data_IF_361473401794
#
_entry.id   IF_361473401794
#
_cell.length_a   1.000
_cell.length_b   1.000
_cell.length_c   1.000
_cell.angle_alpha   90.00
_cell.angle_beta   90.00
_cell.angle_gamma   90.00
#
_symmetry.space_group_name_H-M   'P 1'
#
loop_
_entity.id
_entity.type
_entity.pdbx_description
1 polymer ?
#
# COMPACT_ATOMS: atom_id res chain seq x y z
N UNK A 1 5.52 -30.47 -13.07
CA UNK A 1 4.19 -29.97 -13.28
C UNK A 1 2.91 -30.45 -11.93
N UNK A 2 3.62 -32.05 -11.47
CA UNK A 2 3.00 -31.72 -10.29
C UNK A 2 3.20 -31.46 -8.24
N UNK A 3 4.64 -30.91 -8.61
CA UNK A 3 5.29 -30.15 -7.93
C UNK A 3 4.57 -28.81 -7.58
N UNK A 4 4.05 -28.20 -8.36
CA UNK A 4 3.81 -27.05 -9.22
C UNK A 4 2.50 -27.26 -8.08
N UNK A 5 1.49 -28.01 -8.36
CA UNK A 5 0.53 -28.00 -7.51
C UNK A 5 0.38 -28.69 -6.47
N UNK A 6 1.00 -29.31 -6.65
CA UNK A 6 1.70 -29.29 -4.27
C UNK A 6 1.57 -27.69 -3.78
N UNK A 7 2.63 -27.39 -3.99
CA UNK A 7 2.80 -25.69 -3.96
C UNK A 7 2.09 -24.97 -4.01
N UNK A 8 0.77 -24.82 -4.66
CA UNK A 8 -0.39 -23.84 -5.00
C UNK A 8 -1.33 -24.70 -3.75
N UNK A 9 -1.52 -25.91 -3.44
CA UNK A 9 -2.22 -26.81 -2.54
C UNK A 9 -2.00 -26.53 -1.46
N UNK A 10 -0.72 -26.19 -1.19
CA UNK A 10 0.07 -26.16 0.53
C UNK A 10 0.10 -24.75 1.04
N UNK A 11 -0.11 -23.61 0.30
CA UNK A 11 0.03 -22.42 0.20
C UNK A 11 -1.19 -21.92 0.15
N UNK A 12 -2.21 -22.62 -0.19
CA UNK A 12 -4.00 -22.30 -0.40
C UNK A 12 -4.32 -22.58 1.27
N UNK A 13 -4.02 -24.34 1.55
CA UNK A 13 -4.41 -24.62 2.83
C UNK A 13 -3.42 -24.12 3.85
N UNK A 14 -2.39 -23.46 3.94
CA UNK A 14 -1.72 -22.79 4.78
C UNK A 14 -2.46 -21.22 5.47
N UNK A 15 -2.79 -20.64 4.22
CA UNK A 15 -3.45 -19.25 4.18
C UNK A 15 -4.93 -20.00 4.44
N UNK A 16 -5.41 -20.85 4.19
CA UNK A 16 -7.28 -20.65 4.92
C UNK A 16 -6.90 -20.90 6.66
N UNK A 17 -5.66 -21.84 7.21
CA UNK A 17 -5.87 -21.97 8.17
C UNK A 17 -5.33 -20.86 8.99
N UNK A 18 -4.28 -20.10 8.60
CA UNK A 18 -3.98 -18.66 8.75
C UNK A 18 -5.18 -17.70 9.55
N UNK A 19 -6.15 -17.63 8.12
CA UNK A 19 -7.36 -17.05 8.83
C UNK A 19 -8.38 -17.43 9.36
N UNK A 20 -8.62 -18.62 10.16
CA UNK A 20 -9.29 -19.62 11.22
C UNK A 20 -8.20 -18.94 12.58
N UNK A 21 -6.66 -19.54 12.18
CA UNK A 21 -6.63 -18.57 13.44
C UNK A 21 -5.69 -17.52 14.13
N UNK A 22 -6.29 -16.36 13.17
CA UNK A 22 -6.32 -15.67 13.51
C UNK A 22 -7.71 -14.62 13.84
N UNK A 23 -8.26 -15.60 13.32
CA UNK A 23 -10.13 -15.01 14.01
C UNK A 23 -10.26 -15.86 15.47
N UNK A 24 -9.38 -16.43 15.77
CA UNK A 24 -9.56 -16.67 17.45
C UNK A 24 -9.55 -15.66 18.04
N UNK A 25 -7.94 -14.77 17.78
CA UNK A 25 -7.96 -13.53 18.44
C UNK A 25 -9.50 -12.89 18.23
N UNK A 26 -9.69 -12.66 16.91
CA UNK A 26 -10.48 -12.01 16.51
C UNK A 26 -12.18 -11.68 17.41
N UNK A 27 -12.37 -13.30 17.24
CA UNK A 27 -13.59 -13.60 18.18
C UNK A 27 -13.76 -13.30 19.95
N UNK A 28 -12.42 -13.14 20.14
CA UNK A 28 -12.98 -12.64 21.50
C UNK A 28 -13.09 -10.89 21.83
N UNK A 29 -13.08 -10.52 20.62
CA UNK A 29 -13.63 -9.06 20.64
C UNK A 29 -15.55 -9.07 19.68
N UNK A 30 -15.40 -10.46 19.28
CA UNK A 30 -16.36 -9.92 18.58
C UNK A 30 -17.88 -9.94 19.00
N UNK A 31 -19.03 -9.17 18.60
CA UNK A 31 -20.28 -8.88 18.82
C UNK A 31 -21.00 -10.01 19.58
N UNK A 32 -21.25 -9.88 20.77
CA UNK A 32 -22.58 -11.89 21.02
C UNK A 32 -21.21 -12.91 21.23
N UNK A 33 -20.21 -12.40 21.12
CA UNK A 33 -19.28 -14.36 21.50
C UNK A 33 -19.69 -14.57 22.32
N UNK A 34 -19.35 -16.26 23.06
CA UNK A 34 -19.71 -16.73 24.21
C UNK A 34 -18.53 -16.36 24.68
N UNK A 35 -17.04 -16.57 24.44
CA UNK A 35 -15.92 -16.12 25.08
C UNK A 35 -15.22 -14.56 25.06
N UNK A 36 -16.21 -13.78 24.86
CA UNK A 36 -15.86 -12.35 25.07
C UNK A 36 -14.96 -11.62 26.08
N UNK A 37 -13.37 -11.03 25.49
CA UNK A 37 -12.83 -10.36 26.70
C UNK A 37 -12.05 -9.88 26.12
N UNK A 38 -11.65 -8.45 26.62
CA UNK A 38 -11.18 -7.31 25.87
C UNK A 38 -10.17 -7.21 26.87
N UNK A 39 -9.57 -7.48 27.72
CA UNK A 39 -8.30 -7.98 28.45
C UNK A 39 -7.72 -8.49 27.86
N UNK A 40 -8.20 -9.85 27.18
CA UNK A 40 -6.92 -11.16 26.58
C UNK A 40 -6.87 -9.88 25.51
N UNK A 41 -7.63 -9.83 25.20
CA UNK A 41 -7.06 -8.98 23.22
C UNK A 41 -6.38 -7.64 23.57
N UNK A 42 -6.64 -7.17 24.91
CA UNK A 42 -5.52 -6.10 25.23
C UNK A 42 -3.97 -6.51 25.11
N UNK A 43 -4.01 -7.79 25.96
CA UNK A 43 -2.79 -7.91 26.72
C UNK A 43 -1.76 -8.42 25.48
N UNK A 44 -2.80 -9.39 24.13
CA UNK A 44 -2.10 -9.95 23.51
C UNK A 44 -1.46 -8.86 22.77
N UNK A 45 -3.02 -7.74 21.74
CA UNK A 45 -1.78 -6.21 21.41
C UNK A 45 -0.91 -5.99 21.98
N UNK A 46 -0.42 -5.38 22.87
CA UNK A 46 0.50 -4.52 24.18
C UNK A 46 1.60 -5.65 23.69
N UNK A 47 1.56 -6.94 23.97
CA UNK A 47 2.75 -7.70 24.14
C UNK A 47 3.39 -7.67 22.74
N UNK A 48 2.34 -8.03 21.87
CA UNK A 48 2.58 -7.91 20.62
C UNK A 48 3.14 -6.47 20.04
N UNK A 49 2.63 -5.86 20.16
CA UNK A 49 3.62 -4.24 20.09
C UNK A 49 4.84 -3.81 20.97
N UNK A 50 4.97 -4.53 22.16
CA UNK A 50 6.25 -5.03 23.15
C UNK A 50 7.37 -5.20 22.22
N UNK A 51 7.19 -6.63 21.90
CA UNK A 51 7.74 -7.74 21.29
C UNK A 51 8.62 -6.67 20.13
N UNK A 52 7.62 -6.05 18.93
CA UNK A 52 8.09 -5.46 17.77
C UNK A 52 9.19 -4.34 18.02
N UNK A 53 8.75 -3.59 18.80
CA UNK A 53 9.34 -2.17 19.39
C UNK A 53 11.05 -2.90 19.76
N UNK A 54 10.67 -4.07 20.44
CA UNK A 54 12.22 -4.30 21.03
C UNK A 54 13.25 -4.45 19.97
N UNK A 55 12.71 -5.30 18.79
CA UNK A 55 13.13 -6.04 17.79
C UNK A 55 13.28 -4.73 17.12
N UNK A 56 12.23 -3.87 16.38
CA UNK A 56 12.95 -2.12 16.08
C UNK A 56 14.43 -1.85 16.72
N UNK A 57 14.36 -2.01 17.85
CA UNK A 57 15.38 -0.74 18.33
C UNK A 57 16.82 -1.71 18.23
N UNK A 58 16.57 -3.10 18.41
CA UNK A 58 17.75 -4.04 17.93
C UNK A 58 18.50 -3.54 16.29
N UNK A 59 17.42 -3.53 15.48
CA UNK A 59 17.69 -3.39 13.96
C UNK A 59 18.29 -2.33 13.81
N UNK A 60 17.92 -0.96 14.37
CA UNK A 60 18.52 0.27 14.45
C UNK A 60 19.49 0.24 14.69
N UNK A 61 20.40 -0.27 15.34
CA UNK A 61 21.37 -0.57 16.08
C UNK A 61 22.75 -1.43 14.78
N UNK A 62 21.80 -2.11 14.23
CA UNK A 62 23.15 -2.72 13.15
C UNK A 62 22.45 -2.52 12.01
N UNK A 63 21.65 -2.26 11.30
CA UNK A 63 20.94 -1.75 10.26
C UNK A 63 20.08 0.08 10.32
N UNK A 64 19.03 -0.55 9.21
CA UNK A 64 17.64 0.76 8.73
C UNK A 64 16.59 -0.03 8.67
N UNK A 65 15.76 -0.19 9.93
CA UNK A 65 14.60 -0.04 9.44
C UNK A 65 13.70 0.40 8.69
N UNK A 66 13.34 0.12 7.94
CA UNK A 66 12.44 0.35 6.38
C UNK A 66 10.84 0.85 6.73
N UNK A 67 10.47 -0.15 6.68
CA UNK A 67 8.93 -0.11 7.47
C UNK A 67 8.53 -1.51 8.80
N UNK A 68 7.47 -1.21 9.44
CA UNK A 68 7.16 -1.83 10.32
C UNK A 68 5.37 -2.27 10.28
N UNK A 69 4.82 -3.60 9.92
CA UNK A 69 3.72 -3.76 10.17
C UNK A 69 3.24 -4.43 11.28
N UNK A 70 2.77 -3.94 12.47
CA UNK A 70 1.73 -5.18 13.23
C UNK A 70 3.13 -5.94 14.04
N UNK A 71 4.08 -7.37 13.18
CA UNK A 71 4.47 -8.14 13.74
C UNK A 71 5.70 -8.52 12.83
N UNK A 72 5.55 -7.66 11.98
CA UNK A 72 7.01 -7.35 10.56
C UNK A 72 8.05 -6.49 10.71
N UNK A 73 9.14 -6.69 10.39
CA UNK A 73 9.82 -5.71 10.03
C UNK A 73 10.92 -5.79 8.62
N UNK A 74 10.52 -4.79 8.10
CA UNK A 74 11.25 -4.71 6.66
C UNK A 74 12.33 -3.94 7.02
N UNK A 75 14.12 -4.39 6.69
CA UNK A 75 15.11 -3.77 6.82
C UNK A 75 16.44 -4.04 6.34
N UNK A 76 17.08 -3.23 5.97
CA UNK A 76 18.31 -3.43 5.35
C UNK A 76 19.57 -3.47 6.45
N UNK A 77 20.05 -4.64 6.64
CA UNK A 77 21.59 -5.25 7.09
C UNK A 77 22.48 -5.02 6.18
N UNK A 78 23.83 -4.64 6.73
CA UNK A 78 24.76 -4.25 6.05
C UNK A 78 24.93 -5.66 5.20
N UNK A 79 25.26 -5.58 3.60
CA UNK A 79 26.47 -7.18 3.06
C UNK A 79 27.07 -8.30 3.97
N UNK A 80 28.09 -7.69 4.41
CA UNK A 80 29.08 -8.34 5.13
C UNK A 80 28.41 -8.75 6.73
N UNK A 81 27.24 -8.18 6.71
CA UNK A 81 26.32 -8.87 8.59
C UNK A 81 26.23 -10.42 8.71
N UNK A 82 26.59 -10.99 9.69
CA UNK A 82 26.35 -12.77 9.44
C UNK A 82 25.46 -13.42 9.22
N UNK A 83 24.99 -14.37 8.08
CA UNK A 83 23.76 -14.60 7.71
C UNK A 83 24.08 -16.38 7.66
N UNK A 84 23.48 -17.10 7.31
CA UNK A 84 24.06 -18.80 6.98
C UNK A 84 25.24 -19.43 7.42
N UNK A 85 25.16 -19.26 8.85
CA UNK A 85 25.94 -19.97 9.89
C UNK A 85 26.18 -21.50 9.68
N UNK A 86 27.25 -21.94 9.36
CA UNK A 86 26.49 -23.87 9.15
C UNK A 86 27.81 -24.18 10.58
N UNK A 87 26.34 -25.24 10.66
CA UNK A 87 27.13 -25.79 11.99
C UNK A 87 27.26 -27.18 11.40
N UNK A 88 28.11 -28.54 11.57
CA UNK A 88 28.54 -29.47 11.30
C UNK A 88 28.14 -30.47 12.38
N UNK A 89 27.20 -30.94 12.73
CA UNK A 89 26.61 -31.95 13.69
C UNK A 89 27.00 -33.75 13.19
N UNK A 90 27.62 -33.71 14.18
CA UNK A 90 28.04 -35.17 14.18
C UNK A 90 26.97 -36.29 13.68
N UNK A 91 27.08 -36.93 13.15
CA UNK A 91 26.45 -38.18 12.41
C UNK A 91 25.42 -37.27 11.06
N UNK A 92 25.25 -36.47 11.02
CA UNK A 92 24.49 -35.80 10.27
C UNK A 92 25.57 -35.76 8.97
N UNK A 93 25.22 -35.83 7.99
CA UNK A 93 25.71 -35.48 6.24
C UNK A 93 25.23 -34.04 5.76
N UNK A 94 24.10 -33.56 6.30
CA UNK A 94 24.03 -31.97 5.67
C UNK A 94 24.23 -30.82 7.09
N UNK A 95 24.83 -30.15 6.86
CA UNK A 95 24.77 -28.83 7.74
C UNK A 95 23.53 -28.37 8.28
N UNK A 96 23.98 -27.89 9.30
CA UNK A 96 22.54 -27.11 9.95
C UNK A 96 23.05 -26.00 9.50
N UNK A 97 21.91 -24.96 8.92
CA UNK A 97 22.24 -23.59 8.73
C UNK A 97 21.49 -22.83 9.71
N UNK A 98 22.03 -21.73 9.73
CA UNK A 98 21.39 -21.11 11.05
C UNK A 98 21.54 -19.21 10.43
N UNK A 99 20.53 -19.02 10.56
CA UNK A 99 19.98 -17.67 10.22
C UNK A 99 20.50 -16.30 11.74
N UNK A 100 21.34 -16.20 11.70
CA UNK A 100 22.23 -15.20 12.72
C UNK A 100 21.20 -14.08 13.02
N UNK A 101 20.71 -13.14 11.78
CA UNK A 101 19.77 -12.14 12.17
C UNK A 101 18.48 -12.61 12.97
N UNK A 102 17.77 -13.57 12.44
CA UNK A 102 16.49 -14.21 12.88
C UNK A 102 16.94 -14.87 14.46
N UNK A 103 18.02 -15.94 14.49
CA UNK A 103 18.29 -16.41 15.97
C UNK A 103 18.71 -15.20 16.99
N UNK A 104 18.92 -14.11 16.30
CA UNK A 104 19.57 -12.91 17.52
C UNK A 104 18.03 -12.66 17.97
N UNK A 105 17.22 -12.13 16.94
CA UNK A 105 16.03 -11.96 17.29
C UNK A 105 15.28 -12.71 18.13
N UNK A 106 15.14 -13.99 18.15
CA UNK A 106 14.21 -15.37 18.67
C UNK A 106 15.04 -15.72 20.15
N UNK A 107 16.54 -15.27 20.35
CA UNK A 107 16.71 -15.43 21.76
C UNK A 107 16.67 -14.15 22.62
N UNK A 108 16.68 -12.80 21.87
CA UNK A 108 15.96 -11.88 22.46
C UNK A 108 14.47 -11.97 23.20
N UNK A 109 13.68 -12.13 22.14
CA UNK A 109 12.12 -12.97 22.59
C UNK A 109 12.29 -13.68 23.24
N UNK A 110 12.62 -14.75 23.32
CA UNK A 110 12.57 -15.77 24.36
C UNK A 110 13.00 -15.26 25.80
N UNK A 111 14.20 -14.24 25.78
CA UNK A 111 14.37 -14.24 27.36
C UNK A 111 13.35 -13.12 27.60
N UNK A 112 13.06 -12.49 26.87
CA UNK A 112 11.92 -11.32 27.23
C UNK A 112 10.45 -12.16 27.64
N UNK A 113 9.90 -13.29 26.90
CA UNK A 113 8.67 -13.41 26.78
C UNK A 113 8.43 -14.37 26.98
N UNK A 114 9.65 -15.93 27.89
CA UNK A 114 9.15 -16.42 28.03
C UNK A 114 7.98 -16.96 29.95
N UNK A 115 7.14 -17.83 29.27
CA UNK A 115 6.15 -18.29 30.22
C UNK A 115 6.37 -19.10 31.06
N UNK A 116 7.51 -19.08 32.46
CA UNK A 116 8.00 -19.55 33.28
C UNK A 116 6.93 -20.52 34.48
N UNK A 117 5.42 -20.12 34.48
CA UNK A 117 4.24 -20.06 35.36
C UNK A 117 3.19 -21.73 34.37
N UNK A 118 3.54 -21.78 33.00
CA UNK A 118 2.87 -22.71 32.03
C UNK A 118 2.28 -23.52 33.06
N UNK A 119 1.59 -23.90 33.55
CA UNK A 119 1.05 -24.93 34.26
C UNK A 119 -0.26 -26.20 33.02
N UNK A 120 -0.10 -27.39 33.20
CA UNK A 120 -0.76 -28.97 32.72
C UNK A 120 -0.70 -29.35 33.52
N UNK A 121 -2.03 -30.08 33.31
CA UNK A 121 -2.78 -31.08 33.81
C UNK A 121 -2.46 -32.57 33.82
N UNK A 122 -1.73 -32.82 34.61
CA UNK A 122 -0.77 -34.74 34.35
C UNK A 122 -1.69 -35.37 34.66
N UNK A 123 -2.02 -35.04 35.91
CA UNK A 123 -3.26 -36.52 36.58
C UNK A 123 -4.29 -35.65 36.89
N UNK A 124 -5.77 -35.85 36.67
CA UNK A 124 -7.22 -35.33 36.33
C UNK A 124 -7.87 -35.69 38.25
N UNK A 125 -7.56 -37.15 38.11
CA UNK A 125 -7.72 -37.60 39.55
C UNK A 125 -7.66 -37.24 40.74
N UNK A 126 -6.15 -36.35 40.32
CA UNK A 126 -5.59 -36.15 41.91
C UNK A 126 -5.36 -34.44 41.96
N UNK A 127 -5.55 -34.16 40.52
CA UNK A 127 -5.78 -32.77 40.13
C UNK A 127 -4.53 -32.11 40.22
N UNK A 128 -3.56 -32.75 39.89
CA UNK A 128 -1.85 -32.71 39.48
C UNK A 128 -1.87 -32.08 38.73
N UNK A 129 -0.97 -31.02 38.80
CA UNK A 129 -0.35 -30.01 37.60
C UNK A 129 1.32 -30.19 37.54
N UNK A 130 2.05 -30.06 36.64
CA UNK A 130 3.10 -30.02 36.18
C UNK A 130 3.21 -28.37 35.50
N UNK A 131 4.14 -27.47 35.86
CA UNK A 131 5.27 -26.29 35.58
C UNK A 131 5.94 -26.37 34.73
N UNK A 132 5.70 -25.73 33.86
CA UNK A 132 6.82 -25.64 32.65
C UNK A 132 7.10 -24.38 31.85
N UNK A 133 8.16 -24.66 31.31
CA UNK A 133 9.05 -22.85 30.61
C UNK A 133 8.09 -23.10 29.23
N UNK A 134 7.46 -22.01 28.45
CA UNK A 134 7.08 -22.59 27.29
C UNK A 134 7.18 -20.74 26.74
N UNK A 135 7.63 -20.77 25.52
CA UNK A 135 8.02 -19.79 24.73
C UNK A 135 7.54 -20.47 23.58
N UNK A 136 6.47 -20.05 22.63
CA UNK A 136 6.68 -20.25 21.21
C UNK A 136 6.07 -18.95 20.19
N UNK A 137 7.16 -18.12 20.84
CA UNK A 137 7.15 -16.84 19.84
C UNK A 137 8.33 -17.03 19.10
N UNK A 138 8.34 -16.92 17.56
CA UNK A 138 9.70 -16.82 17.16
C UNK A 138 9.32 -15.78 15.64
N UNK A 139 10.05 -14.92 15.45
CA UNK A 139 10.75 -14.36 14.24
C UNK A 139 11.03 -15.46 13.12
N UNK A 140 10.82 -15.38 11.90
CA UNK A 140 11.01 -15.74 10.30
C UNK A 140 11.79 -14.91 9.90
N UNK A 141 12.79 -15.20 8.99
CA UNK A 141 13.49 -14.59 7.81
C UNK A 141 13.13 -14.72 6.80
N UNK A 142 12.46 -13.78 6.19
CA UNK A 142 12.37 -13.86 4.44
C UNK A 142 12.78 -13.04 3.76
N UNK A 143 13.69 -13.45 3.19
CA UNK A 143 14.65 -12.63 1.79
C UNK A 143 16.14 -13.66 1.92
N UNK A 144 16.87 -12.68 1.42
CA UNK A 144 17.32 -11.67 1.13
C UNK A 144 16.68 -11.57 -0.30
N UNK A 145 16.26 -9.72 -0.69
CA UNK A 145 15.55 -9.66 -1.55
C UNK A 145 16.36 -8.41 -2.51
N UNK A 146 16.30 -8.73 -3.90
CA UNK A 146 16.85 -7.82 -4.76
C UNK A 146 16.66 -5.95 -4.28
N UNK A 147 15.42 -5.62 -4.32
CA UNK A 147 14.84 -4.45 -4.09
C UNK A 147 13.81 -4.15 -3.51
N UNK A 148 13.31 -3.50 -2.84
CA UNK A 148 12.33 -2.95 -2.12
C UNK A 148 12.11 -1.19 -2.30
N UNK A 149 10.87 -1.05 -2.83
CA UNK A 149 10.50 0.54 -3.09
C UNK A 149 9.33 0.82 -1.93
N UNK A 150 9.67 2.01 -1.67
CA UNK A 150 8.71 2.89 -0.47
C UNK A 150 8.29 3.98 -1.22
N UNK A 151 7.05 3.93 -1.27
CA UNK A 151 6.50 5.43 -1.68
C UNK A 151 6.46 6.71 -0.18
N UNK A 152 6.56 7.40 -0.54
CA UNK A 152 6.40 9.22 -0.14
C UNK A 152 5.20 9.83 -0.12
N UNK A 153 4.76 10.32 0.95
CA UNK A 153 3.31 11.10 1.15
C UNK A 153 4.13 12.51 0.48
N UNK A 154 2.73 13.03 0.11
CA UNK A 154 2.89 14.61 -0.54
C UNK A 154 2.85 15.34 0.40
N UNK A 155 2.71 15.23 1.71
CA UNK A 155 2.53 16.09 2.99
C UNK A 155 3.41 15.64 3.54
N UNK A 156 4.60 17.12 4.14
CA UNK A 156 5.57 16.91 4.99
C UNK A 156 5.47 16.33 6.05
N UNK A 157 6.48 15.48 6.89
CA UNK A 157 6.25 15.25 8.09
C UNK A 157 5.09 13.45 8.14
N UNK A 158 4.47 12.94 6.84
CA UNK A 158 3.77 12.49 6.76
C UNK A 158 4.30 11.08 6.57
N UNK A 159 3.78 9.73 6.74
CA UNK A 159 4.59 8.49 6.16
C UNK A 159 3.28 7.49 5.62
N UNK A 160 3.79 7.37 4.46
CA UNK A 160 2.56 6.27 3.99
C UNK A 160 2.64 4.71 4.22
N UNK A 161 1.98 4.61 5.58
CA UNK A 161 2.23 2.79 5.71
C UNK A 161 1.65 1.92 5.16
N UNK A 162 2.29 0.76 5.32
CA UNK A 162 1.51 -0.17 4.07
C UNK A 162 1.20 0.16 2.63
N UNK A 163 2.16 0.16 2.22
CA UNK A 163 2.86 0.69 0.73
C UNK A 163 4.12 0.29 0.34
N UNK A 164 4.44 -0.69 -0.68
CA UNK A 164 5.63 -1.29 -0.60
C UNK A 164 5.95 -2.06 -2.05
N UNK A 165 6.77 -2.01 -3.01
CA UNK A 165 7.03 -3.17 -3.69
C UNK A 165 8.06 -4.25 -3.75
N UNK A 166 8.17 -4.66 -3.59
CA UNK A 166 9.69 -6.01 -2.87
C UNK A 166 10.02 -7.25 -4.06
N UNK A 167 10.68 -7.02 -4.21
CA UNK A 167 11.55 -7.80 -5.95
C UNK A 167 12.64 -8.81 -5.19
N UNK A 168 12.71 -10.28 -5.76
CA UNK A 168 13.59 -11.21 -6.15
C UNK A 168 14.68 -11.29 -6.74
N UNK A 169 15.52 -11.51 -6.77
CA UNK A 169 17.01 -11.63 -7.65
C UNK A 169 16.96 -11.81 -9.00
N UNK A 170 15.63 -12.64 -8.90
CA UNK A 170 15.30 -13.48 -10.42
C UNK A 170 14.44 -12.12 -11.16
N UNK A 171 14.71 -11.06 -10.49
CA UNK A 171 13.42 -9.82 -11.07
C UNK A 171 12.07 -10.32 -11.28
N UNK A 172 11.46 -11.10 -10.61
CA UNK A 172 10.18 -11.60 -10.52
C UNK A 172 9.79 -10.58 -8.86
N UNK A 173 8.34 -10.02 -8.79
CA UNK A 173 7.88 -9.26 -8.22
C UNK A 173 7.03 -10.18 -7.12
N UNK A 174 8.00 -10.04 -5.89
CA UNK A 174 7.41 -10.63 -3.99
C UNK A 174 6.65 -10.58 -3.47
N UNK A 175 6.71 -9.27 -3.19
CA UNK A 175 5.00 -8.55 -2.55
C UNK A 175 4.26 -7.30 -3.50
N UNK A 176 3.55 -6.74 -2.99
CA UNK A 176 3.00 -5.62 -3.38
C UNK A 176 1.78 -5.54 -2.65
N UNK A 177 2.35 -4.14 -1.84
CA UNK A 177 1.41 -3.89 -0.86
C UNK A 177 0.53 -2.92 -1.37
N UNK A 178 -0.56 -2.76 -0.45
CA UNK A 178 -1.06 -1.24 -0.30
C UNK A 178 -1.47 -0.29 -1.85
N UNK A 179 -0.64 -0.69 -2.92
CA UNK A 179 -0.84 0.05 -4.27
C UNK A 179 -2.28 -0.34 -4.61
N UNK A 180 -2.35 1.37 -5.62
CA UNK A 180 -3.63 1.06 -6.43
C UNK A 180 -3.81 0.34 -7.44
N UNK A 181 -2.67 -0.68 -8.45
CA UNK A 181 -2.57 -1.78 -8.85
C UNK A 181 -3.10 -3.25 -8.36
N UNK A 182 -3.34 -3.41 -6.98
CA UNK A 182 -4.07 -4.62 -6.25
C UNK A 182 -5.14 -4.76 -5.90
N UNK A 183 -5.80 -3.24 -5.52
CA UNK A 183 -7.21 -3.14 -5.61
C UNK A 183 -8.18 -3.17 -6.72
N UNK A 184 -9.43 -4.02 -6.28
CA UNK A 184 -10.46 -4.21 -6.90
C UNK A 184 -11.03 -2.96 -7.87
N UNK A 185 -11.34 -1.54 -6.84
CA UNK A 185 -11.35 -0.26 -7.97
C UNK A 185 -10.34 0.13 -8.72
N UNK A 186 -9.91 1.66 -8.08
CA UNK A 186 -9.31 2.93 -8.34
C UNK A 186 -9.01 2.86 -10.01
N UNK A 187 -8.66 4.28 -10.53
CA UNK A 187 -8.23 5.01 -11.96
C UNK A 187 -7.46 3.67 -12.81
N UNK A 188 -7.95 3.57 -13.66
CA UNK A 188 -6.81 2.10 -14.29
C UNK A 188 -5.29 2.81 -14.74
N UNK A 189 -5.79 4.06 -15.67
CA UNK A 189 -4.30 5.12 -15.76
C UNK A 189 -3.37 4.71 -14.71
N UNK A 190 -3.73 4.72 -13.14
CA UNK A 190 -2.69 4.67 -12.26
C UNK A 190 -2.19 3.58 -12.40
N UNK A 191 -3.38 2.20 -12.08
CA UNK A 191 -2.82 0.65 -12.03
C UNK A 191 -2.15 0.65 -13.31
N UNK A 192 -2.23 0.86 -14.38
CA UNK A 192 -1.16 0.10 -15.57
C UNK A 192 0.05 1.60 -15.39
N UNK A 193 0.44 2.64 -15.13
CA UNK A 193 1.45 3.44 -14.72
C UNK A 193 2.20 2.67 -13.84
N UNK A 194 1.35 1.95 -12.65
CA UNK A 194 2.01 1.53 -11.29
C UNK A 194 2.85 -0.33 -11.72
N UNK A 195 2.16 -0.89 -12.99
CA UNK A 195 2.30 -1.96 -13.05
C UNK A 195 3.68 -2.08 -14.53
N UNK A 196 3.83 -1.13 -15.06
CA UNK A 196 4.96 -0.86 -15.64
C UNK A 196 6.04 -0.14 -14.57
N UNK A 197 6.35 1.27 -14.23
CA UNK A 197 7.22 1.72 -13.22
C UNK A 197 7.75 0.78 -12.26
N UNK A 198 7.06 0.03 -11.81
CA UNK A 198 7.59 -0.95 -10.49
C UNK A 198 8.51 -1.36 -11.23
N UNK A 199 8.52 -2.19 -12.09
CA UNK A 199 9.95 -3.01 -12.98
C UNK A 199 10.84 -2.15 -13.48
N UNK A 200 10.42 -0.89 -13.71
CA UNK A 200 11.98 0.04 -14.04
C UNK A 200 13.05 0.29 -13.43
N UNK A 201 12.29 0.31 -11.43
CA UNK A 201 13.05 0.30 -10.23
C UNK A 201 13.82 -0.48 -10.46
N UNK A 202 14.14 -1.82 -11.51
CA UNK A 202 15.50 -2.53 -11.85
C UNK A 202 16.41 -2.64 -12.54
N UNK A 203 16.36 -1.20 -13.32
CA UNK A 203 17.07 -0.76 -14.34
C UNK A 203 18.04 -0.34 -13.28
N UNK A 204 19.22 -0.09 -14.61
CA UNK A 204 20.36 0.76 -14.28
C UNK A 204 21.71 0.15 -13.43
N UNK A 205 22.73 0.59 -13.42
CA UNK A 205 23.82 0.47 -12.60
C UNK A 205 24.13 1.70 -11.60
N UNK A 206 23.34 2.36 -11.32
CA UNK A 206 23.44 3.10 -10.37
C UNK A 206 22.10 3.72 -10.08
N UNK A 207 21.92 4.45 -8.46
CA UNK A 207 20.52 5.45 -8.43
C UNK A 207 19.89 5.91 -9.01
N UNK A 208 20.96 6.59 -9.74
CA UNK A 208 20.59 7.90 -10.96
C UNK A 208 20.39 7.46 -12.19
N UNK A 209 20.59 6.30 -13.20
CA UNK A 209 20.84 6.04 -13.29
C UNK A 209 19.11 5.19 -13.78
N UNK A 210 18.57 4.24 -12.63
CA UNK A 210 17.40 3.57 -12.15
C UNK A 210 16.37 4.59 -12.31
N UNK A 211 16.64 6.23 -11.56
CA UNK A 211 15.56 7.07 -11.74
C UNK A 211 15.73 7.25 -12.51
N UNK A 212 15.85 7.88 -13.38
CA UNK A 212 16.29 8.27 -15.12
C UNK A 212 15.15 6.98 -15.85
N UNK A 213 15.87 6.19 -16.06
CA UNK A 213 14.46 4.67 -16.71
C UNK A 213 12.78 5.18 -16.26
N UNK A 214 13.01 4.82 -14.76
CA UNK A 214 11.23 5.28 -14.03
C UNK A 214 11.02 6.65 -14.46
N UNK A 215 11.58 7.52 -15.00
CA UNK A 215 11.68 9.13 -14.96
C UNK A 215 10.73 8.90 -16.19
N UNK A 216 11.46 8.10 -17.02
CA UNK A 216 11.00 7.90 -18.36
C UNK A 216 9.86 7.36 -18.89
N UNK A 217 9.54 6.42 -18.06
CA UNK A 217 8.06 5.80 -17.95
C UNK A 217 7.00 7.14 -17.75
N UNK A 218 7.38 7.52 -16.30
CA UNK A 218 6.61 8.75 -16.21
C UNK A 218 6.26 9.64 -17.21
N UNK A 219 7.48 10.05 -18.15
CA UNK A 219 7.53 10.82 -19.15
C UNK A 219 6.12 10.60 -20.06
N UNK A 220 6.61 8.87 -20.49
CA UNK A 220 5.04 8.62 -21.96
C UNK A 220 4.29 8.71 -21.05
N UNK A 221 3.98 8.29 -20.03
CA UNK A 221 2.55 8.33 -19.49
C UNK A 221 1.50 9.83 -19.55
N UNK A 222 2.59 10.55 -19.02
CA UNK A 222 2.26 12.15 -19.24
C UNK A 222 2.11 12.66 -20.49
N UNK A 223 2.92 12.06 -21.54
CA UNK A 223 2.47 12.19 -22.85
C UNK A 223 1.10 11.81 -23.52
N UNK A 224 0.56 10.56 -22.86
CA UNK A 224 -0.72 10.33 -23.22
C UNK A 224 -1.26 11.22 -22.65
N UNK A 225 -1.48 12.03 -21.67
CA UNK A 225 -2.67 12.72 -21.16
C UNK A 225 -1.95 14.24 -22.05
N UNK A 226 -0.90 14.86 -21.99
CA UNK A 226 -0.44 15.96 -22.44
C UNK A 226 -1.40 15.83 -24.44
N UNK A 227 -1.01 15.27 -24.67
CA UNK A 227 -1.78 14.75 -25.93
C UNK A 227 -3.13 14.16 -26.12
N UNK A 228 -4.09 14.08 -25.07
CA UNK A 228 -5.35 13.97 -24.83
C UNK A 228 -5.67 12.70 -25.36
N UNK A 229 -4.97 11.49 -25.46
CA UNK A 229 -4.96 10.29 -25.82
C UNK A 229 -4.80 10.10 -27.20
N UNK A 230 -4.75 10.93 -28.39
CA UNK A 230 -4.78 11.05 -30.06
C UNK A 230 -4.40 9.66 -30.04
N UNK A 231 -3.32 9.30 -29.74
CA UNK A 231 -2.89 7.44 -30.49
C UNK A 231 -3.62 6.56 -29.80
N UNK A 232 -4.61 6.48 -29.06
CA UNK A 232 -5.89 5.43 -28.42
C UNK A 232 -6.82 5.14 -28.97
N UNK A 233 -7.32 4.02 -29.19
CA UNK A 233 -8.67 4.09 -29.70
C UNK A 233 -9.68 4.34 -29.11
N UNK A 234 -11.04 4.87 -29.11
CA UNK A 234 -11.93 5.35 -27.87
C UNK A 234 -12.37 4.66 -27.09
N UNK A 235 -12.08 3.20 -27.13
CA UNK A 235 -12.46 1.96 -26.50
C UNK A 235 -11.30 1.97 -25.60
N UNK A 236 -10.38 1.88 -25.83
CA UNK A 236 -9.19 1.63 -25.01
C UNK A 236 -8.78 2.78 -24.37
N UNK A 237 -9.21 4.16 -24.32
CA UNK A 237 -8.91 5.25 -24.34
C UNK A 237 -10.07 5.13 -22.62
N UNK A 238 -11.34 5.10 -23.14
CA UNK A 238 -12.29 4.59 -21.88
C UNK A 238 -11.63 3.87 -21.13
N UNK A 239 -11.18 2.50 -21.04
CA UNK A 239 -10.76 1.52 -20.57
C UNK A 239 -9.41 2.35 -19.79
N UNK A 240 -8.47 2.69 -19.71
CA UNK A 240 -7.47 3.44 -19.26
C UNK A 240 -7.95 4.59 -18.53
N UNK A 241 -8.92 5.62 -18.74
CA UNK A 241 -9.63 6.76 -18.17
C UNK A 241 -11.15 6.06 -17.35
N UNK A 242 -11.26 5.18 -17.27
CA UNK A 242 -12.40 5.04 -16.43
C UNK A 242 -11.44 4.42 -14.39
N UNK A 243 -12.47 4.61 -13.84
CA UNK A 243 -12.35 4.48 -12.42
C UNK A 243 -13.26 3.36 -12.44
N UNK A 244 -13.44 2.68 -11.21
CA UNK A 244 -14.88 1.50 -11.09
C UNK A 244 -14.97 1.99 -9.32
N UNK A 245 -15.56 1.69 -8.91
CA UNK A 245 -16.26 1.98 -7.36
C UNK A 245 -17.30 0.63 -7.10
N UNK A 246 -17.16 0.10 -6.60
CA UNK A 246 -18.10 -1.19 -5.76
C UNK A 246 -19.15 -0.42 -5.17
N UNK A 247 -20.53 -0.36 -5.19
CA UNK A 247 -21.35 -0.10 -4.12
C UNK A 247 -21.51 -1.19 -2.91
N UNK A 248 -21.26 -1.01 -1.63
CA UNK A 248 -21.01 -1.51 -0.64
C UNK A 248 -22.82 -2.16 -0.05
N UNK A 249 -23.54 -0.94 -0.31
CA UNK A 249 -25.26 -0.51 0.46
C UNK A 249 -25.92 -0.63 -0.89
N UNK A 250 -27.20 -0.48 -0.67
CA UNK A 250 -28.02 -0.29 -1.76
C UNK A 250 -28.38 1.32 -2.06
N UNK A 251 -28.80 1.84 -2.37
CA UNK A 251 -28.71 3.48 -3.18
C UNK A 251 -29.57 4.24 -1.80
N UNK A 252 -30.46 3.40 -1.55
CA UNK A 252 -31.67 4.08 -0.53
C UNK A 252 -30.62 4.10 1.04
N UNK A 253 -30.11 3.04 1.82
CA UNK A 253 -29.12 3.17 2.57
C UNK A 253 -27.83 4.15 1.91
N UNK A 254 -27.71 5.28 1.46
CA UNK A 254 -26.61 5.67 0.86
C UNK A 254 -27.09 7.00 1.35
N UNK A 255 -28.34 7.34 1.32
CA UNK A 255 -29.67 8.91 1.52
C UNK A 255 -28.88 10.25 1.06
N UNK A 256 -28.57 10.90 1.51
CA UNK A 256 -27.89 12.02 1.12
C UNK A 256 -26.49 12.56 0.77
N UNK A 257 -25.91 11.57 0.73
CA UNK A 257 -24.55 11.47 0.80
C UNK A 257 -24.32 11.39 -0.68
N UNK A 258 -22.64 12.71 -1.06
CA UNK A 258 -22.15 12.82 -2.03
C UNK A 258 -20.97 11.81 -2.61
N UNK A 259 -20.88 11.13 -3.39
CA UNK A 259 -20.32 10.67 -3.91
C UNK A 259 -19.72 10.22 -5.26
N UNK A 260 -18.61 10.11 -6.16
CA UNK A 260 -18.46 9.66 -7.71
C UNK A 260 -19.22 8.49 -7.95
N UNK A 261 -19.58 7.28 -7.47
CA UNK A 261 -20.23 5.88 -7.22
C UNK A 261 -21.68 6.14 -7.13
N UNK A 262 -22.61 7.23 -5.93
CA UNK A 262 -23.77 7.65 -5.90
C UNK A 262 -24.23 8.52 -7.13
N UNK A 263 -23.30 9.56 -7.63
CA UNK A 263 -23.56 9.97 -9.07
C UNK A 263 -23.49 9.40 -10.34
N UNK A 264 -22.74 8.54 -10.07
CA UNK A 264 -22.85 7.03 -11.57
C UNK A 264 -24.45 6.47 -11.19
N UNK A 265 -24.43 5.78 -10.24
CA UNK A 265 -25.54 5.03 -10.09
C UNK A 265 -27.04 5.76 -10.51
N UNK A 266 -26.95 6.60 -10.00
CA UNK A 266 -27.90 7.97 -10.02
C UNK A 266 -28.06 8.22 -11.84
N UNK A 267 -27.15 8.45 -12.66
CA UNK A 267 -26.90 8.57 -14.19
C UNK A 267 -27.24 7.43 -14.45
N UNK A 268 -26.67 6.23 -14.32
CA UNK A 268 -27.18 4.66 -14.81
C UNK A 268 -28.72 4.87 -14.68
N UNK A 269 -29.07 5.00 -13.77
CA UNK A 269 -30.72 4.97 -13.97
C UNK A 269 -31.82 5.67 -14.72
N UNK A 270 -31.17 6.91 -14.61
CA UNK A 270 -31.84 7.68 -15.91
C UNK A 270 -31.94 7.30 -17.49
N UNK A 271 -31.00 6.24 -17.75
CA UNK A 271 -31.47 5.34 -19.29
C UNK A 271 -31.47 4.18 -18.93
N UNK A 272 -30.87 3.33 -17.89
CA UNK A 272 -31.07 1.57 -17.67
C UNK A 272 -32.30 1.66 -16.86
N UNK A 273 -33.07 2.50 -16.33
CA UNK A 273 -33.94 1.96 -15.68
C UNK A 273 -34.03 2.08 -14.08
N UNK A 274 -34.76 2.05 -13.26
CA UNK A 274 -34.75 2.19 -11.66
C UNK A 274 -34.17 0.63 -11.76
N UNK A 275 -34.11 -0.32 -12.09
CA UNK A 275 -33.74 -1.86 -11.50
C UNK A 275 -32.20 -2.00 -11.40
N UNK A 276 -31.39 -1.40 -11.93
CA UNK A 276 -30.07 -0.93 -12.31
C UNK A 276 -29.54 -1.02 -10.30
N UNK A 277 -30.65 0.17 -9.57
CA UNK A 277 -29.97 0.29 -8.45
C UNK A 277 -30.56 0.06 -7.20
N UNK A 278 -31.74 -1.14 -7.73
CA UNK A 278 -32.18 -1.77 -6.52
C UNK A 278 -31.05 -2.67 -5.67
N UNK A 279 -30.01 -3.54 -6.22
CA UNK A 279 -29.23 -4.15 -5.41
C UNK A 279 -28.36 -3.92 -4.96
N UNK A 280 -27.48 -4.19 -3.42
CA UNK A 280 -26.27 -4.38 -3.50
C UNK A 280 -24.79 -4.43 -4.40
N UNK A 281 -24.18 -4.33 -4.42
CA UNK A 281 -22.66 -5.05 -5.20
C UNK A 281 -23.01 -4.17 -6.67
N UNK A 282 -23.60 -3.19 -7.11
CA UNK A 282 -23.59 -2.36 -7.85
C UNK A 282 -22.18 -1.44 -8.26
N UNK A 283 -21.55 -2.32 -9.50
CA UNK A 283 -19.99 -1.34 -10.12
C UNK A 283 -20.37 -0.51 -10.80
N UNK A 284 -19.98 0.51 -10.24
CA UNK A 284 -20.49 1.98 -10.65
C UNK A 284 -18.53 2.59 -11.50
N UNK A 285 -18.53 2.54 -13.22
CA UNK A 285 -17.73 2.42 -13.88
C UNK A 285 -17.94 4.05 -14.63
N UNK A 286 -17.03 5.05 -14.47
CA UNK A 286 -17.06 6.35 -14.61
C UNK A 286 -15.90 6.88 -15.21
N UNK A 287 -15.94 8.51 -15.90
CA UNK A 287 -14.97 9.03 -15.93
C UNK A 287 -15.51 10.29 -15.45
N UNK A 288 -14.71 11.55 -15.36
CA UNK A 288 -14.81 12.41 -15.13
C UNK A 288 -14.62 13.70 -16.42
N UNK A 289 -15.87 14.19 -16.24
CA UNK A 289 -16.35 15.36 -17.44
C UNK A 289 -15.49 16.76 -17.09
N UNK A 290 -15.05 17.45 -18.26
CA UNK A 290 -14.64 18.59 -17.60
C UNK A 290 -16.10 19.59 -17.31
N UNK A 291 -16.83 19.50 -17.62
CA UNK A 291 -17.99 20.78 -17.59
C UNK A 291 -19.30 20.14 -16.59
N UNK A 292 -20.12 20.68 -15.89
CA UNK A 292 -19.33 21.87 -15.53
C UNK A 292 -18.71 22.69 -14.80
N UNK A 293 -17.67 23.67 -15.92
CA UNK A 293 -16.86 23.95 -15.15
C UNK A 293 -17.07 24.55 -13.25
N UNK A 294 -15.93 24.56 -12.47
CA UNK A 294 -16.45 25.00 -10.93
C UNK A 294 -17.47 24.01 -10.28
N UNK A 295 -18.16 22.78 -10.70
CA UNK A 295 -18.81 21.62 -10.17
C UNK A 295 -17.95 20.55 -9.61
N UNK A 296 -18.55 20.59 -8.15
CA UNK A 296 -17.79 19.77 -7.45
C UNK A 296 -17.49 17.95 -8.72
N UNK A 297 -15.98 17.98 -8.34
CA UNK A 297 -15.69 16.75 -8.99
C UNK A 297 -16.80 15.13 -8.84
N UNK A 298 -17.60 15.31 -7.72
CA UNK A 298 -18.52 14.58 -7.15
C UNK A 298 -19.62 14.30 -8.73
N UNK A 299 -20.39 15.15 -8.87
CA UNK A 299 -21.17 15.79 -9.76
C UNK A 299 -20.85 16.27 -11.47
N UNK A 300 -19.64 15.77 -11.79
CA UNK A 300 -18.58 15.49 -12.63
C UNK A 300 -18.46 14.50 -13.36
N UNK A 301 -19.22 12.97 -12.54
CA UNK A 301 -19.02 11.17 -12.99
C UNK A 301 -20.12 10.93 -14.30
N UNK A 302 -19.50 10.43 -14.94
CA UNK A 302 -20.18 9.85 -16.48
C UNK A 302 -20.22 8.72 -16.01
N UNK A 303 -21.32 7.90 -16.15
CA UNK A 303 -21.09 6.32 -16.63
C UNK A 303 -20.74 6.08 -18.07
N UNK A 304 -19.68 5.17 -17.48
CA UNK A 304 -18.97 4.75 -19.24
C UNK A 304 -19.80 3.54 -19.59
N UNK A 305 -21.47 3.54 -19.20
CA UNK A 305 -21.94 2.65 -20.06
C UNK A 305 -23.03 3.42 -21.19
N UNK A 306 -23.10 4.91 -20.34
CA UNK A 306 -23.93 5.58 -21.37
C UNK A 306 -22.90 5.80 -23.10
N UNK A 307 -21.76 5.63 -22.87
CA UNK A 307 -20.97 5.38 -24.62
C UNK A 307 -21.35 3.92 -25.23
N UNK A 308 -22.28 3.15 -24.60
CA UNK A 308 -23.09 2.04 -25.73
C UNK A 308 -24.53 2.05 -25.99
N UNK A 309 -24.69 2.94 -25.06
CA UNK A 309 -26.08 4.01 -25.58
C UNK A 309 -26.60 3.76 -26.89
N UNK A 310 -28.11 4.12 -27.44
CA UNK A 310 -27.77 4.73 -28.61
C UNK A 310 -27.88 6.49 -28.65
N UNK A 311 -26.85 6.74 -29.90
CA UNK A 311 -26.23 7.81 -30.00
C UNK A 311 -27.76 9.04 -29.71
N UNK A 312 -28.80 8.60 -29.98
CA UNK A 312 -30.05 10.02 -29.34
C UNK A 312 -29.94 9.97 -27.79
N UNK A 313 -29.99 8.50 -26.90
CA UNK A 313 -30.24 8.93 -25.38
C UNK A 313 -28.79 9.31 -24.75
N UNK A 314 -27.34 8.65 -25.62
CA UNK A 314 -26.56 9.56 -24.99
C UNK A 314 -26.83 10.91 -25.37
N UNK A 315 -26.73 11.23 -25.98
CA UNK A 315 -26.48 12.99 -27.15
C UNK A 315 -27.57 13.26 -25.31
N UNK A 316 -28.93 13.17 -25.29
CA UNK A 316 -29.62 13.87 -24.18
C UNK A 316 -29.10 13.47 -23.04
N UNK A 317 -28.31 12.60 -22.68
CA UNK A 317 -27.60 12.08 -21.52
C UNK A 317 -26.76 13.54 -20.98
N UNK A 318 -25.96 13.32 -21.95
CA UNK A 318 -24.65 13.91 -22.14
C UNK A 318 -24.97 15.81 -21.93
N UNK A 319 -25.42 15.94 -22.57
CA UNK A 319 -26.22 17.40 -22.42
C UNK A 319 -26.74 18.14 -21.47
N UNK A 320 -27.54 16.79 -20.58
CA UNK A 320 -28.24 17.07 -19.29
C UNK A 320 -26.87 17.13 -18.18
N UNK A 321 -26.09 16.48 -18.45
CA UNK A 321 -25.12 16.31 -17.27
C UNK A 321 -24.07 17.17 -17.36
N UNK A 322 -23.33 17.05 -18.81
CA UNK A 322 -22.18 18.36 -18.83
C UNK A 322 -22.86 20.15 -19.37
N UNK A 323 -24.12 20.32 -19.28
CA UNK A 323 -24.47 21.04 -19.29
C UNK A 323 -23.97 22.43 -20.81
N UNK A 324 -24.33 21.34 -21.75
CA UNK A 324 -23.65 22.15 -22.81
C UNK A 324 -24.53 22.07 -24.21
N UNK A 325 -25.20 22.89 -24.17
CA UNK A 325 -26.16 23.09 -25.84
C UNK A 325 -25.61 22.80 -26.64
N UNK A 326 -24.34 23.10 -26.99
CA UNK A 326 -22.99 23.06 -28.37
C UNK A 326 -22.60 21.58 -28.51
N UNK A 327 -22.44 21.03 -28.12
CA UNK A 327 -21.52 19.56 -28.56
C UNK A 327 -21.96 18.58 -29.45
N UNK A 328 -23.39 19.48 -29.67
CA UNK A 328 -23.87 18.44 -31.37
C UNK A 328 -23.90 18.79 -32.87
N UNK A 329 -22.53 19.65 -32.77
CA UNK A 329 -22.56 19.50 -34.53
C UNK A 329 -21.37 18.45 -34.95
N UNK A 330 -21.56 17.57 -35.32
CA UNK A 330 -20.39 16.14 -35.81
C UNK A 330 -20.35 15.42 -34.56
N UNK A 331 -20.53 14.00 -34.67
CA UNK A 331 -19.37 13.11 -34.05
C UNK A 331 -18.70 13.81 -31.95
N UNK A 332 -19.76 13.16 -31.42
CA UNK A 332 -19.05 13.66 -29.90
C UNK A 332 -17.88 12.13 -29.53
N UNK A 333 -16.67 13.81 -29.63
CA UNK A 333 -15.18 13.47 -29.29
C UNK A 333 -15.50 13.22 -27.64
N UNK A 334 -15.47 11.36 -27.27
CA UNK A 334 -14.95 11.26 -25.80
C UNK A 334 -14.10 12.17 -25.34
N UNK A 335 -13.02 12.76 -25.72
CA UNK A 335 -11.63 13.13 -25.41
C UNK A 335 -12.14 14.48 -25.33
N UNK A 336 -12.99 15.56 -26.02
CA UNK A 336 -13.99 16.68 -25.44
C UNK A 336 -14.82 16.57 -23.83
N UNK A 337 -15.26 15.40 -23.89
CA UNK A 337 -15.84 15.35 -22.31
C UNK A 337 -14.98 15.35 -21.17
N UNK A 338 -13.49 14.73 -21.49
CA UNK A 338 -12.74 14.08 -20.12
C UNK A 338 -12.28 15.35 -19.83
N UNK A 339 -12.27 15.66 -18.49
CA UNK A 339 -11.41 16.28 -17.65
C UNK A 339 -9.99 16.12 -18.02
N UNK A 340 -9.11 16.38 -18.67
CA UNK A 340 -7.84 16.04 -18.49
C UNK A 340 -6.85 16.52 -17.08
N UNK A 341 -7.30 17.41 -16.62
CA UNK A 341 -6.57 18.78 -15.81
C UNK A 341 -6.72 17.36 -14.61
N UNK A 342 -8.05 16.69 -14.21
CA UNK A 342 -8.18 15.81 -13.34
C UNK A 342 -7.43 14.76 -13.30
N UNK A 343 -7.63 13.89 -14.65
CA UNK A 343 -6.41 12.71 -14.62
C UNK A 343 -4.51 13.36 -14.62
N UNK A 344 -4.60 14.21 -15.34
CA UNK A 344 -3.13 15.24 -14.99
C UNK A 344 -2.43 14.97 -13.72
N UNK A 345 -3.55 15.52 -13.21
CA UNK A 345 -3.07 15.78 -11.59
C UNK A 345 -3.16 14.35 -10.38
N UNK A 346 -4.16 13.03 -10.62
CA UNK A 346 -4.41 12.02 -10.18
C UNK A 346 -2.91 11.62 -10.69
N UNK A 347 -2.37 11.12 -11.53
CA UNK A 347 -1.51 10.62 -12.47
C UNK A 347 -0.12 11.36 -11.65
N UNK A 348 0.16 12.95 -11.48
CA UNK A 348 1.52 13.74 -11.49
C UNK A 348 1.52 13.31 -9.91
N UNK A 349 0.82 13.09 -8.92
CA UNK A 349 0.59 12.57 -7.42
C UNK A 349 1.04 11.31 -7.14
N UNK A 350 0.51 10.28 -8.33
CA UNK A 350 1.32 8.97 -7.97
C UNK A 350 2.66 9.30 -8.27
N UNK A 351 2.98 9.42 -9.35
CA UNK A 351 4.48 10.35 -9.90
C UNK A 351 5.38 10.75 -8.50
N UNK A 352 4.95 11.94 -8.10
CA UNK A 352 5.19 12.84 -6.48
C UNK A 352 5.54 11.64 -5.54
N UNK A 353 4.33 10.71 -5.20
CA UNK A 353 4.71 9.65 -4.09
C UNK A 353 5.47 8.40 -4.79
N UNK A 354 6.13 8.24 -6.00
CA UNK A 354 6.56 6.94 -6.67
C UNK A 354 8.08 7.42 -6.82
N UNK A 355 8.00 8.19 -7.18
CA UNK A 355 9.41 8.58 -8.01
C UNK A 355 9.93 10.02 -7.75
N UNK A 356 9.00 11.19 -7.74
CA UNK A 356 9.99 12.10 -7.49
C UNK A 356 10.50 12.86 -6.23
N UNK A 357 9.48 12.64 -4.96
CA UNK A 357 9.40 12.58 -4.10
C UNK A 357 11.07 12.09 -3.07
N UNK A 358 10.44 10.17 -3.51
CA UNK A 358 11.94 9.35 -2.57
C UNK A 358 13.02 9.96 -3.64
N UNK A 359 13.03 10.48 -4.66
CA UNK A 359 14.14 10.44 -5.25
C UNK A 359 14.30 12.00 -4.91
N UNK A 360 14.13 12.73 -4.87
CA UNK A 360 14.36 13.83 -3.89
C UNK A 360 14.87 13.82 -2.33
N UNK A 361 14.71 12.44 -1.83
CA UNK A 361 14.80 12.57 -0.45
C UNK A 361 16.33 11.65 -0.20
N UNK A 362 16.38 10.72 -1.30
CA UNK A 362 17.83 10.09 -1.34
C UNK A 362 18.67 10.98 -2.09
N UNK A 363 18.55 12.39 -2.37
CA UNK A 363 19.79 14.08 -3.00
C UNK A 363 19.18 12.93 -4.62
N UNK A 364 18.77 12.69 -5.75
CA UNK A 364 18.84 12.43 -7.02
C UNK A 364 18.00 13.85 -7.53
N UNK A 365 18.34 14.13 -8.15
CA UNK A 365 17.92 15.18 -9.01
C UNK A 365 16.43 15.01 -9.73
N UNK A 366 15.41 15.91 -9.61
CA UNK A 366 13.65 15.30 -10.24
C UNK A 366 13.86 14.87 -11.53
N UNK A 367 13.36 13.26 -11.81
CA UNK A 367 13.53 12.46 -12.87
C UNK A 367 12.71 12.89 -13.69
N UNK A 368 11.60 13.55 -13.46
CA UNK A 368 10.07 14.02 -14.10
C UNK A 368 10.17 15.52 -13.91
N UNK A 369 11.00 16.80 -14.68
CA UNK A 369 10.58 17.95 -14.62
C UNK A 369 9.40 18.61 -14.37
N UNK A 370 8.38 17.97 -15.48
CA UNK A 370 7.14 18.25 -15.68
C UNK A 370 6.33 18.40 -14.10
N UNK A 371 6.27 17.63 -13.19
CA UNK A 371 5.93 17.18 -12.08
C UNK A 371 6.92 18.08 -11.20
N UNK A 372 6.42 19.43 -10.60
CA UNK A 372 6.98 19.80 -9.48
C UNK A 372 7.22 19.49 -8.03
N UNK A 373 7.99 19.08 -7.20
CA UNK A 373 8.01 19.23 -5.97
C UNK A 373 7.18 20.22 -5.33
N UNK A 374 6.31 19.72 -4.43
CA UNK A 374 6.00 20.62 -3.69
C UNK A 374 7.14 21.30 -2.30
N UNK A 375 6.34 22.76 -2.01
CA UNK A 375 7.37 23.94 -1.87
C UNK A 375 8.38 23.13 -0.31
N UNK A 376 7.52 22.52 0.42
CA UNK A 376 8.22 21.71 1.80
C UNK A 376 9.58 21.52 1.26
N UNK A 377 9.39 20.32 0.30
CA UNK A 377 10.46 19.53 -0.35
C UNK A 377 11.56 19.73 -1.22
N UNK A 378 11.76 20.68 -1.61
CA UNK A 378 12.31 22.31 -2.30
C UNK A 378 12.92 22.63 -1.20
N UNK A 379 12.83 22.84 -0.61
CA UNK A 379 12.93 23.49 1.03
C UNK A 379 14.02 22.83 1.61
N UNK A 380 13.41 21.16 1.73
CA UNK A 380 14.18 20.33 2.33
C UNK A 380 15.64 20.17 2.08
N UNK A 381 15.37 20.12 0.14
CA UNK A 381 16.50 19.48 -0.54
C UNK A 381 17.82 20.83 -0.21
N UNK A 382 17.40 21.94 -0.11
CA UNK A 382 17.66 23.52 -0.63
C UNK A 382 18.79 22.83 1.16
N UNK A 383 18.07 22.93 1.86
CA UNK A 383 18.57 23.18 3.13
C UNK A 383 19.89 21.75 3.69
N UNK A 384 19.32 20.57 2.49
CA UNK A 384 20.62 19.46 2.90
C UNK A 384 21.75 19.69 2.24
N UNK A 385 21.43 20.64 1.58
CA UNK A 385 22.39 20.74 0.17
C UNK A 385 23.63 21.77 0.48
N UNK A 386 22.68 22.75 1.38
CA UNK A 386 23.47 24.03 1.57
C UNK A 386 25.14 23.38 2.47
N UNK A 387 26.27 23.96 1.85
CA UNK A 387 27.19 24.01 2.78
C UNK A 387 27.32 24.80 3.48
N UNK A 388 26.63 26.07 4.14
CA UNK A 388 26.52 26.58 5.45
C UNK A 388 25.31 25.96 6.20
N UNK A 389 25.30 24.69 6.92
CA UNK A 389 24.40 24.51 7.91
C UNK A 389 24.01 25.10 8.85
N UNK A 390 23.03 25.88 8.25
CA UNK A 390 22.29 26.67 9.43
C UNK A 390 21.44 25.95 10.45
N UNK A 391 22.34 25.88 11.71
CA UNK A 391 22.09 24.40 12.73
C UNK A 391 20.66 25.81 13.34
N UNK A 392 19.48 25.52 13.38
CA UNK A 392 18.61 25.89 14.44
C UNK A 392 19.07 26.09 15.94
N UNK A 393 18.59 26.94 16.56
CA UNK A 393 19.07 26.96 17.25
C UNK A 393 18.67 26.24 18.91
N UNK A 394 16.98 25.64 18.32
CA UNK A 394 16.48 24.66 19.18
C UNK A 394 17.04 23.23 18.75
N UNK A 395 18.04 22.99 17.86
CA UNK A 395 18.86 21.83 17.66
C UNK A 395 20.01 21.62 19.27
N UNK A 396 20.54 23.29 19.51
CA UNK A 396 20.70 22.48 20.55
C UNK A 396 20.39 22.41 22.16
N UNK A 397 19.54 22.29 22.11
CA UNK A 397 18.54 21.81 23.15
C UNK A 397 17.57 20.79 23.20
N UNK A 398 18.27 19.53 23.45
CA UNK A 398 17.45 18.10 23.71
C UNK A 398 16.33 18.35 24.75
N UNK A 399 15.60 18.39 24.80
CA UNK A 399 14.20 17.80 25.26
C UNK A 399 14.27 17.22 25.74
N UNK A 400 15.14 17.03 27.24
CA UNK A 400 14.77 15.62 28.17
C UNK A 400 13.72 15.07 28.30
N UNK A 401 13.27 13.27 27.95
CA UNK A 401 12.41 13.08 27.58
C UNK A 401 11.68 12.49 29.56
N UNK A 402 10.55 12.17 29.69
CA UNK A 402 10.51 11.70 31.41
C UNK A 402 11.01 10.77 31.68
N UNK A 403 11.20 9.53 30.62
CA UNK A 403 12.00 8.84 31.37
C UNK A 403 13.56 9.08 31.26
N UNK A 404 14.12 9.84 30.51
CA UNK A 404 15.64 9.63 30.22
C UNK A 404 15.68 10.91 31.96
N UNK A 405 14.88 10.98 32.44
CA UNK A 405 14.68 12.36 33.48
C UNK A 405 14.53 11.57 34.92
N UNK A 406 14.27 9.87 34.41
CA UNK A 406 14.05 9.42 35.47
C UNK A 406 15.20 8.41 35.85
N UNK A 407 15.79 7.96 34.62
CA UNK A 407 16.96 7.14 34.96
C UNK A 407 18.25 8.04 35.38
N UNK A 408 18.02 9.76 35.34
CA UNK A 408 19.48 10.19 35.54
C UNK A 408 19.39 10.72 37.31
N UNK A 409 18.37 10.13 37.92
CA UNK A 409 18.42 10.04 39.20
C UNK A 409 18.46 8.93 40.13
N UNK A 410 18.60 8.12 39.66
CA UNK A 410 19.91 6.82 40.58
C UNK A 410 21.07 6.96 39.90
#
# INVERSE_FOLDING_TARGET
KECKGFVVLYDSLQLAHKCILNSFYGYVMRKGARWYSMEMAGVVTHKGGHIIRVAKLLVERIGIPLELDTDGIWCCLPKSFPDGVEFKIKGQKKPFVVSYPCSMLNAQTHADCINTQYHTLVDASKQQYKVTSECSILFELDGPYKAMILPAAKEEGKRLKKRYAVFNFDGSLAELKGFELKRRGELQLVKTFQSEVFKRFLDGGSLVECYESVGSVANLWLDVLDNKGVDLEDGQLLDLISEACNMSKTMEEYGDRKSMAITTAKRMSQFLGEDVIKDKGLQCKYIVSRQPEGSPVTERAVPVEIFKAEVEVQNACLRRWCGTSSLVEASLDIRSILDWGYYRERLSSAIQKIVTIPAAMQLVTNPVPRVAHPDWLVKQVRERLDPYKQNKINAFFTKQTPEEAAAARL
#
